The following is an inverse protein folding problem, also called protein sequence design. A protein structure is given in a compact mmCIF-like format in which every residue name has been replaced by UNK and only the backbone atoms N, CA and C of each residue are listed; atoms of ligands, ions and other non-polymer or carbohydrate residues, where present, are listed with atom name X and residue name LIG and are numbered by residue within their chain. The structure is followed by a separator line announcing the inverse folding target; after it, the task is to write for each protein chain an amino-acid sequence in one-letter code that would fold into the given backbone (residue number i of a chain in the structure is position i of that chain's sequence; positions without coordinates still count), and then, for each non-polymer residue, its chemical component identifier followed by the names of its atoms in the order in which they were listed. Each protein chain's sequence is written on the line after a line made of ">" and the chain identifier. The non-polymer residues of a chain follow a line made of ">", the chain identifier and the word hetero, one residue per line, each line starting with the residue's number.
data_IF_019113617320
#
_entry.id   IF_019113617320
#
_cell.length_a   1.000
_cell.length_b   1.000
_cell.length_c   1.000
_cell.angle_alpha   90.00
_cell.angle_beta   90.00
_cell.angle_gamma   90.00
#
_symmetry.space_group_name_H-M   'P 1'
#
loop_
_entity.id
_entity.type
_entity.pdbx_description
1 polymer ?
#
# COMPACT_ATOMS: atom_id res chain seq x y z
N UNK A 1 -11.50 8.54 0.47
CA UNK A 1 -12.42 7.12 1.18
C UNK A 1 -13.57 6.81 0.41
N UNK A 2 -14.06 7.07 -0.56
CA UNK A 2 -14.73 6.49 -1.69
C UNK A 2 -14.07 5.02 -2.13
N UNK A 3 -12.70 4.95 -2.76
CA UNK A 3 -11.60 3.81 -2.52
C UNK A 3 -11.82 3.21 -1.70
N UNK A 4 -11.75 3.56 -0.18
CA UNK A 4 -11.50 2.26 0.84
C UNK A 4 -13.02 1.32 1.15
N UNK A 5 -14.18 2.57 1.07
CA UNK A 5 -14.89 1.88 1.00
C UNK A 5 -15.25 1.07 0.02
N UNK A 6 -15.12 0.89 -1.04
CA UNK A 6 -15.68 -0.03 -2.59
C UNK A 6 -14.54 -1.01 -1.98
N UNK A 7 -12.78 -1.38 -1.76
CA UNK A 7 -11.90 -1.94 -1.64
C UNK A 7 -11.71 -3.15 -0.71
N UNK A 8 -12.40 -2.50 0.59
CA UNK A 8 -11.76 -3.02 1.97
C UNK A 8 -13.40 -3.16 2.40
N UNK A 9 -13.10 -4.41 3.36
CA UNK A 9 -14.69 -4.47 4.37
C UNK A 9 -14.51 -3.57 5.66
N UNK A 10 -15.19 -3.63 6.41
CA UNK A 10 -15.60 -2.15 7.19
C UNK A 10 -14.68 -2.06 8.22
N UNK A 11 -14.22 -3.34 8.65
CA UNK A 11 -13.69 -3.54 10.22
C UNK A 11 -12.38 -3.11 9.92
N UNK A 12 -11.95 -3.08 8.53
CA UNK A 12 -10.47 -2.67 8.22
C UNK A 12 -10.16 -1.61 7.61
N UNK A 13 -11.21 -0.93 7.44
CA UNK A 13 -10.91 0.11 6.51
C UNK A 13 -9.75 1.31 7.31
N UNK A 14 -9.14 2.47 6.94
CA UNK A 14 -8.52 3.12 7.38
C UNK A 14 -9.64 4.51 6.84
N UNK A 15 -9.45 5.64 8.47
CA UNK A 15 -10.22 6.75 8.21
C UNK A 15 -9.36 7.83 7.48
N UNK A 16 -10.37 9.11 7.75
CA UNK A 16 -9.51 9.90 6.61
C UNK A 16 -8.46 10.90 7.51
N UNK A 17 -8.49 10.70 9.07
CA UNK A 17 -7.49 10.76 9.94
C UNK A 17 -6.14 10.76 9.88
N UNK A 18 -6.08 9.08 9.75
CA UNK A 18 -5.27 8.30 9.00
C UNK A 18 -4.54 8.31 7.92
N UNK A 19 -5.15 8.90 6.88
CA UNK A 19 -4.49 8.98 5.39
C UNK A 19 -4.08 11.13 5.77
N UNK A 20 -4.69 11.90 6.02
CA UNK A 20 -4.21 12.92 6.49
C UNK A 20 -2.67 13.54 7.09
N UNK A 21 -2.60 11.98 8.38
CA UNK A 21 -1.30 11.75 8.69
C UNK A 21 -0.66 11.27 7.93
N UNK A 22 -0.48 10.25 7.28
CA UNK A 22 0.11 9.73 6.47
C UNK A 22 0.86 10.44 5.14
N UNK A 23 -0.04 11.34 4.75
CA UNK A 23 0.15 12.99 3.89
C UNK A 23 1.25 13.74 4.70
N UNK A 24 1.07 14.19 5.59
CA UNK A 24 1.53 14.96 6.38
C UNK A 24 3.43 14.24 7.12
N UNK A 25 3.26 12.96 7.56
CA UNK A 25 4.46 12.60 8.19
C UNK A 25 5.16 12.34 6.92
N UNK A 26 4.88 11.77 5.45
CA UNK A 26 5.64 10.80 4.91
C UNK A 26 4.49 11.23 3.25
N UNK A 27 4.80 12.56 2.66
CA UNK A 27 4.11 12.60 1.31
C UNK A 27 4.49 11.97 -0.11
N UNK A 28 5.50 11.66 0.39
CA UNK A 28 6.43 10.93 -0.80
C UNK A 28 6.16 9.34 -1.23
N UNK A 29 4.94 9.13 -0.20
CA UNK A 29 5.54 7.52 0.50
C UNK A 29 3.59 7.38 -0.37
N UNK A 30 3.07 8.92 -0.49
CA UNK A 30 1.60 8.33 -0.76
C UNK A 30 1.38 8.82 -2.18
N UNK A 31 1.14 7.70 -2.79
CA UNK A 31 1.34 8.11 -4.41
C UNK A 31 -0.21 7.84 -5.00
N UNK A 32 -0.50 8.42 -5.41
CA UNK A 32 -2.10 8.22 -6.31
C UNK A 32 -2.58 7.75 -8.03
N UNK A 33 -3.43 6.98 -8.08
CA UNK A 33 -3.88 6.36 -9.52
C UNK A 33 -4.88 7.51 -10.07
N UNK A 34 -4.50 8.56 -11.14
CA UNK A 34 -5.64 9.04 -11.66
C UNK A 34 -5.68 8.48 -13.24
N UNK A 35 -7.36 7.95 -12.92
CA UNK A 35 -8.05 8.31 -14.41
C UNK A 35 -7.89 9.42 -15.23
N UNK A 36 -7.49 9.41 -16.51
CA UNK A 36 -7.66 10.38 -17.72
C UNK A 36 -9.47 10.83 -17.54
N UNK A 37 -9.46 11.96 -17.42
CA UNK A 37 -10.75 12.18 -18.39
C UNK A 37 -11.03 12.34 -19.78
N UNK A 38 -11.67 11.16 -19.87
CA UNK A 38 -12.18 10.83 -21.67
C UNK A 38 -13.09 11.30 -22.34
N UNK A 39 -14.22 12.13 -21.39
CA UNK A 39 -15.33 12.90 -21.58
C UNK A 39 -14.40 14.17 -21.76
N UNK A 40 -14.97 14.37 -23.19
CA UNK A 40 -14.18 15.97 -24.01
C UNK A 40 -15.48 16.88 -24.18
N UNK A 41 -16.69 17.14 -22.59
CA UNK A 41 -17.13 17.61 -21.92
C UNK A 41 -16.48 19.08 -21.57
N UNK A 42 -16.48 19.85 -22.71
CA UNK A 42 -16.57 21.78 -22.49
C UNK A 42 -16.91 22.20 -21.09
N UNK A 43 -16.10 22.38 -20.19
CA UNK A 43 -16.15 22.70 -19.41
C UNK A 43 -16.04 21.97 -17.66
N UNK A 44 -15.71 20.46 -17.64
CA UNK A 44 -14.81 19.94 -16.64
C UNK A 44 -13.78 20.16 -15.95
N UNK A 45 -13.49 20.74 -15.23
CA UNK A 45 -12.04 21.13 -14.42
C UNK A 45 -11.10 20.12 -14.74
N UNK A 46 -9.85 20.42 -15.26
CA UNK A 46 -8.66 19.69 -15.98
C UNK A 46 -8.35 18.75 -14.41
N UNK A 47 -9.03 17.65 -14.44
CA UNK A 47 -8.59 16.75 -13.05
C UNK A 47 -9.29 15.60 -13.08
N UNK A 48 -8.17 14.24 -13.51
CA UNK A 48 -8.43 13.41 -13.57
C UNK A 48 -9.09 12.38 -11.93
N UNK A 49 -10.08 11.23 -12.21
CA UNK A 49 -10.55 11.12 -11.26
C UNK A 49 -9.64 10.12 -10.68
N UNK A 50 -9.38 10.53 -9.19
CA UNK A 50 -8.60 9.34 -8.32
C UNK A 50 -8.99 8.11 -8.22
N UNK A 51 -8.45 7.01 -8.70
CA UNK A 51 -9.44 5.49 -8.92
C UNK A 51 -8.56 4.77 -8.20
N UNK A 52 -7.12 5.40 -7.47
CA UNK A 52 -6.09 4.25 -6.56
C UNK A 52 -5.30 5.17 -5.69
N UNK A 53 -4.95 4.09 -4.66
CA UNK A 53 -3.86 4.86 -4.39
C UNK A 53 -2.87 3.75 -3.09
N UNK A 54 -1.56 4.11 -3.11
CA UNK A 54 -0.56 3.48 -2.16
C UNK A 54 -0.31 4.37 -1.53
N UNK A 55 0.22 3.71 -0.19
CA UNK A 55 0.41 4.14 1.01
C UNK A 55 2.14 3.32 2.07
N UNK A 56 2.78 4.11 2.00
CA UNK A 56 3.66 3.41 2.41
C UNK A 56 4.76 4.24 3.65
N UNK A 57 5.33 4.18 4.47
CA UNK A 57 6.24 4.48 5.31
C UNK A 57 7.98 4.18 5.60
N UNK A 58 8.65 4.94 5.70
CA UNK A 58 10.08 4.11 6.21
C UNK A 58 9.67 3.49 7.74
N UNK A 59 10.81 2.44 7.81
CA UNK A 59 11.04 2.00 8.61
C UNK A 59 12.65 1.84 8.92
N UNK A 60 12.89 1.74 10.15
CA UNK A 60 14.87 1.63 10.35
C UNK A 60 14.86 0.03 9.60
N UNK A 61 14.22 -0.80 10.08
CA UNK A 61 15.06 -1.98 9.21
C UNK A 61 13.67 -2.84 9.41
N UNK A 62 13.95 -4.08 8.86
CA UNK A 62 12.55 -4.90 9.15
C UNK A 62 12.08 -5.20 10.38
N UNK A 63 10.99 -5.37 11.30
CA UNK A 63 10.61 -5.35 12.27
C UNK A 63 10.86 -6.42 12.96
N UNK A 64 11.26 -6.83 14.21
CA UNK A 64 11.77 -7.72 15.28
C UNK A 64 10.43 -8.47 15.70
N UNK A 65 8.70 -8.29 15.35
CA UNK A 65 7.94 -8.38 15.85
C UNK A 65 6.17 -7.77 15.11
N UNK A 66 5.78 -8.65 14.94
CA UNK A 66 4.82 -8.71 14.59
C UNK A 66 3.29 -7.48 14.53
N UNK A 67 3.63 -6.94 15.63
CA UNK A 67 3.08 -5.93 16.29
C UNK A 67 2.80 -4.20 15.14
N UNK A 68 4.34 -4.20 14.67
CA UNK A 68 4.07 -3.10 13.90
C UNK A 68 3.04 -3.55 12.40
N UNK A 69 2.34 -4.81 12.28
CA UNK A 69 1.56 -4.96 11.26
C UNK A 69 0.49 -4.49 11.07
N UNK A 70 -0.03 -3.90 12.44
CA UNK A 70 -1.48 -3.88 12.96
C UNK A 70 -2.05 -2.65 12.07
N UNK A 71 -3.26 -2.81 11.63
CA UNK A 71 -4.47 -1.71 10.85
C UNK A 71 -4.18 -0.60 11.65
N UNK A 72 -4.12 0.54 10.80
CA UNK A 72 -4.54 1.57 11.38
C UNK A 72 -3.09 2.13 12.33
N UNK A 73 -2.09 1.85 12.60
CA UNK A 73 -0.55 2.18 13.45
C UNK A 73 -0.93 3.68 13.19
N UNK A 74 -0.26 4.35 14.11
CA UNK A 74 0.22 5.84 13.97
C UNK A 74 1.51 6.19 13.49
N UNK A 75 1.61 5.83 12.02
CA UNK A 75 2.77 6.26 11.21
C UNK A 75 3.57 7.09 12.04
N UNK A 76 3.28 8.80 12.88
CA UNK A 76 4.22 9.43 13.42
C UNK A 76 4.84 8.81 14.46
N UNK A 77 4.64 7.99 14.85
CA UNK A 77 5.81 6.79 15.75
C UNK A 77 6.64 5.67 15.22
N UNK A 78 6.28 5.22 14.00
CA UNK A 78 6.75 4.24 12.99
C UNK A 78 7.28 4.60 12.09
N UNK A 79 7.33 5.79 11.76
CA UNK A 79 7.97 6.13 10.22
C UNK A 79 9.19 6.80 10.29
N UNK A 80 10.55 6.33 10.28
CA UNK A 80 12.01 7.22 10.26
C UNK A 80 12.52 7.37 8.97
N UNK A 81 12.61 8.61 9.28
CA UNK A 81 13.36 9.47 7.83
C UNK A 81 15.10 8.92 7.76
N UNK A 82 14.94 8.39 6.47
CA UNK A 82 16.52 8.12 5.94
C UNK A 82 15.98 6.30 6.66
N UNK A 83 15.35 5.76 7.07
CA UNK A 83 15.27 4.48 7.63
C UNK A 83 15.22 3.34 6.04
N UNK A 84 15.54 2.17 5.98
CA UNK A 84 16.29 1.07 5.27
C UNK A 84 14.94 0.15 4.54
N UNK A 85 14.07 0.41 5.28
CA UNK A 85 12.91 -0.48 4.85
C UNK A 85 11.64 0.47 4.61
N UNK A 86 10.91 0.21 3.41
CA UNK A 86 9.67 0.73 3.05
C UNK A 86 7.99 0.05 2.91
N UNK A 87 7.84 0.30 4.27
CA UNK A 87 6.89 -0.51 4.61
C UNK A 87 5.00 0.17 3.32
N UNK A 88 5.24 -0.74 2.79
CA UNK A 88 3.45 -0.67 2.01
C UNK A 88 2.09 -1.18 2.55
N UNK A 89 1.46 0.10 3.41
CA UNK A 89 0.70 -0.06 4.88
C UNK A 89 -0.44 -0.04 3.84
N UNK A 90 -0.89 0.24 2.90
CA UNK A 90 -1.88 0.12 2.01
C UNK A 90 -1.81 0.70 0.65
N UNK A 91 -2.27 -0.43 -0.20
CA UNK A 91 -2.57 -0.59 -1.84
C UNK A 91 -4.31 -0.59 -2.15
N UNK A 92 -4.60 0.23 -2.45
CA UNK A 92 -5.93 0.19 -3.54
C UNK A 92 -6.31 0.76 -4.77
N UNK A 93 -7.23 -0.45 -5.96
CA UNK A 93 -7.36 0.33 -7.06
C UNK A 93 -9.27 0.04 -7.14
N UNK A 94 -9.80 1.26 -7.17
CA UNK A 94 -11.05 0.70 -7.15
C UNK A 94 -11.63 -0.22 -8.38
N UNK A 95 -12.47 -1.31 -7.71
CA UNK A 95 -12.94 -2.46 -8.43
C UNK A 95 -13.17 -1.90 -10.24
N UNK A 96 -13.72 -0.95 -10.78
CA UNK A 96 -13.98 -0.52 -11.85
C UNK A 96 -12.62 -0.36 -12.94
N UNK A 97 -11.56 0.11 -12.10
CA UNK A 97 -10.52 -0.56 -12.90
C UNK A 97 -9.39 -1.53 -12.32
N UNK A 98 -9.64 -2.22 -12.33
CA UNK A 98 -9.51 -3.95 -12.18
C UNK A 98 -9.46 -4.18 -13.08
N UNK A 99 -8.86 -5.56 -13.45
CA UNK A 99 -8.66 -6.87 -14.46
C UNK A 99 -8.11 -6.74 -15.39
N UNK A 100 -7.72 -5.27 -15.65
CA UNK A 100 -6.53 -4.92 -17.26
C UNK A 100 -5.14 -4.57 -16.83
N UNK A 101 -4.88 -5.33 -15.89
CA UNK A 101 -3.13 -5.19 -15.42
C UNK A 101 -3.04 -3.47 -14.99
N UNK A 102 -3.68 -2.96 -15.10
CA UNK A 102 -3.64 -1.47 -14.24
C UNK A 102 -2.96 -1.29 -12.59
N UNK A 103 -3.68 -2.31 -11.73
CA UNK A 103 -3.42 -2.40 -10.27
C UNK A 103 -1.76 -2.96 -10.19
N UNK A 104 -1.09 -4.01 -11.07
CA UNK A 104 0.24 -4.16 -11.19
C UNK A 104 0.88 -3.07 -11.62
N UNK A 105 0.79 -2.64 -12.70
CA UNK A 105 1.74 -1.50 -13.59
C UNK A 105 1.60 -0.28 -12.16
N UNK A 106 0.20 0.20 -11.61
CA UNK A 106 0.18 1.69 -10.32
C UNK A 106 1.15 0.88 -9.41
N UNK A 107 1.31 -0.33 -9.31
CA UNK A 107 2.04 -0.36 -7.82
C UNK A 107 3.68 -0.77 -8.40
N UNK A 108 4.05 -1.05 -9.82
CA UNK A 108 5.41 -1.25 -9.98
C UNK A 108 5.52 0.33 -9.62
N UNK A 109 4.98 1.26 -10.47
CA UNK A 109 4.96 2.37 -11.12
C UNK A 109 5.49 3.77 -9.38
N UNK A 110 4.54 2.52 -8.36
CA UNK A 110 4.84 3.96 -7.08
C UNK A 110 5.93 3.34 -6.63
N UNK A 111 6.21 2.23 -6.28
CA UNK A 111 7.57 1.63 -6.21
C UNK A 111 8.73 2.52 -6.79
N UNK A 112 9.10 2.29 -7.83
CA UNK A 112 10.00 2.93 -8.98
C UNK A 112 9.84 4.11 -8.37
N UNK A 113 8.85 5.06 -8.49
CA UNK A 113 9.19 6.55 -7.88
C UNK A 113 9.83 6.47 -6.09
N UNK A 114 9.20 5.83 -5.52
CA UNK A 114 9.72 5.65 -4.29
C UNK A 114 11.09 5.79 -4.11
N UNK A 115 11.58 4.23 -4.85
CA UNK A 115 13.03 3.50 -4.86
C UNK A 115 13.89 5.47 -5.34
N UNK A 116 13.21 5.89 -6.69
CA UNK A 116 14.39 6.91 -7.25
C UNK A 116 14.31 8.08 -5.97
N UNK A 117 13.94 8.41 -5.13
CA UNK A 117 13.75 9.40 -3.87
C UNK A 117 14.32 8.53 -2.73
N UNK A 118 14.01 7.62 -2.36
CA UNK A 118 14.73 7.27 -0.87
C UNK A 118 15.90 6.49 -1.40
N UNK A 119 17.11 6.82 -1.56
CA UNK A 119 18.52 6.37 -1.64
C UNK A 119 19.05 4.93 -0.82
N UNK A 120 18.36 5.10 0.62
CA UNK A 120 19.07 4.31 1.21
C UNK A 120 17.96 3.14 1.77
N UNK A 121 16.72 2.62 0.90
CA UNK A 121 16.18 1.64 0.58
C UNK A 121 17.18 0.22 0.69
N UNK A 122 16.68 -0.59 1.01
CA UNK A 122 17.58 -2.28 1.10
C UNK A 122 16.41 -3.11 0.69
N UNK A 123 15.24 -2.81 1.27
CA UNK A 123 14.10 -3.60 1.48
C UNK A 123 12.80 -2.87 1.58
N UNK A 124 11.73 -3.71 0.59
CA UNK A 124 10.57 -3.03 0.95
C UNK A 124 9.58 -4.39 1.33
N UNK A 125 8.42 -4.29 2.24
CA UNK A 125 7.70 -4.94 2.93
C UNK A 125 6.17 -4.63 2.66
N UNK A 126 5.65 -5.53 2.68
CA UNK A 126 4.24 -5.64 2.85
C UNK A 126 3.32 -6.73 4.03
N UNK A 127 2.13 -6.25 4.73
CA UNK A 127 1.47 -7.89 5.06
C UNK A 127 0.60 -7.74 3.74
N UNK A 128 -0.28 -8.86 3.58
CA UNK A 128 -1.65 -9.11 2.81
C UNK A 128 -2.70 -10.11 3.29
N UNK A 129 -3.61 -9.89 3.36
CA UNK A 129 -4.43 -10.91 3.58
C UNK A 129 -4.73 -12.32 2.98
N UNK A 130 -4.55 -13.78 3.72
CA UNK A 130 -4.40 -14.96 3.00
C UNK A 130 -5.58 -15.01 1.97
N UNK A 131 -6.34 -14.74 1.62
CA UNK A 131 -7.73 -14.81 0.68
C UNK A 131 -7.13 -13.56 -0.05
N UNK A 132 -6.94 -12.76 -0.42
CA UNK A 132 -6.50 -11.88 -1.59
C UNK A 132 -5.87 -11.93 -2.65
N UNK A 133 -6.34 -12.74 -3.10
CA UNK A 133 -5.11 -13.69 -4.28
C UNK A 133 -5.09 -13.18 -5.59
N UNK A 134 -5.63 -11.66 -5.67
CA UNK A 134 -5.40 -11.35 -6.79
C UNK A 134 -4.45 -9.63 -6.23
N UNK A 135 -3.93 -9.15 -5.10
CA UNK A 135 -3.01 -8.52 -4.45
C UNK A 135 -1.82 -9.50 -4.28
N UNK A 136 -2.03 -10.75 -3.61
CA UNK A 136 -0.85 -11.48 -3.91
C UNK A 136 -0.04 -11.84 -4.91
N UNK A 137 -0.98 -11.96 -5.96
CA UNK A 137 -0.76 -12.19 -7.43
C UNK A 137 0.34 -10.82 -7.79
N UNK A 138 -0.24 -9.88 -7.56
CA UNK A 138 0.34 -8.43 -7.94
C UNK A 138 1.58 -8.27 -7.66
N UNK A 139 2.11 -8.70 -5.86
CA UNK A 139 3.05 -8.77 -5.04
C UNK A 139 4.18 -9.68 -5.68
N UNK A 140 3.80 -10.82 -5.58
CA UNK A 140 4.66 -11.95 -5.96
C UNK A 140 5.31 -11.42 -7.42
N UNK A 141 4.71 -10.97 -8.30
CA UNK A 141 5.16 -10.45 -9.95
C UNK A 141 5.89 -9.07 -9.50
N UNK A 142 6.06 -8.77 -8.60
CA UNK A 142 6.66 -7.42 -8.43
C UNK A 142 8.34 -7.89 -7.45
N UNK A 143 7.84 -9.44 -7.45
CA UNK A 143 9.49 -9.96 -6.79
C UNK A 143 9.41 -10.33 -5.23
N UNK A 144 8.55 -9.47 -4.37
CA UNK A 144 8.28 -10.34 -3.18
C UNK A 144 7.33 -11.30 -2.82
N UNK A 145 8.44 -11.85 -1.82
CA UNK A 145 8.17 -13.36 -1.26
C UNK A 145 7.85 -13.48 0.42
N UNK A 146 7.05 -14.41 0.15
CA UNK A 146 6.55 -14.54 1.78
C UNK A 146 7.55 -14.67 2.72
N UNK A 147 7.48 -14.32 3.93
CA UNK A 147 8.47 -14.25 5.08
C UNK A 147 7.91 -15.08 5.91
N UNK A 148 6.44 -14.67 6.80
CA UNK A 148 5.93 -15.51 7.29
C UNK A 148 4.66 -14.49 8.15
N UNK A 149 3.88 -16.01 8.50
CA UNK A 149 2.05 -15.77 8.51
C UNK A 149 1.74 -15.12 9.96
N UNK A 150 1.19 -14.17 10.39
CA UNK A 150 0.47 -13.44 11.23
C UNK A 150 -1.09 -14.32 11.51
N UNK A 151 -1.06 -14.84 12.70
CA UNK A 151 -2.33 -15.23 12.50
C UNK A 151 -3.73 -14.04 13.44
N UNK A 152 -5.15 -13.99 12.49
CA UNK A 152 -5.52 -13.21 12.65
C UNK A 152 -5.21 -11.58 12.84
N UNK A 153 -4.54 -11.70 11.92
CA UNK A 153 -4.20 -10.44 11.27
C UNK A 153 -5.51 -9.20 11.02
N UNK A 154 -6.14 -10.00 10.41
CA UNK A 154 -7.30 -8.81 9.27
C UNK A 154 -8.41 -9.00 9.91
N UNK A 155 -9.36 -8.47 11.06
CA UNK A 155 -10.70 -8.78 10.88
C UNK A 155 -11.68 -8.42 9.86
N UNK A 156 -11.82 -9.49 9.11
CA UNK A 156 -12.88 -9.01 7.82
C UNK A 156 -14.56 -8.78 8.47
N UNK A 157 -14.87 -9.91 9.24
CA UNK A 157 -16.37 -9.48 10.06
C UNK A 157 -16.37 -9.49 11.67
N UNK A 158 -17.25 -9.25 12.52
CA UNK A 158 -17.21 -9.84 13.91
C UNK A 158 -17.13 -11.27 13.77
N UNK A 159 -17.06 -11.97 13.60
CA UNK A 159 -16.94 -13.05 13.71
C UNK A 159 -15.93 -13.82 12.87
N UNK A 160 -15.08 -13.02 12.03
CA UNK A 160 -14.28 -14.03 11.01
C UNK A 160 -12.56 -13.20 11.36
N UNK A 161 -11.82 -13.62 11.34
CA UNK A 161 -10.38 -13.36 11.39
C UNK A 161 -9.57 -14.08 10.68
N UNK A 162 -8.72 -13.41 9.69
CA UNK A 162 -7.86 -13.97 8.56
C UNK A 162 -6.47 -13.62 9.13
N UNK A 163 -5.65 -14.37 8.53
CA UNK A 163 -4.25 -14.61 8.93
C UNK A 163 -3.70 -13.59 7.44
N UNK A 164 -2.79 -13.07 8.35
CA UNK A 164 -2.08 -12.00 7.12
C UNK A 164 -0.60 -12.68 6.77
N UNK A 165 -0.42 -12.48 5.52
CA UNK A 165 0.83 -12.90 5.20
C UNK A 165 1.65 -11.92 5.61
N UNK A 166 2.97 -11.79 5.65
CA UNK A 166 4.08 -11.02 5.50
C UNK A 166 4.92 -11.17 4.62
N UNK A 167 4.91 -10.38 3.32
CA UNK A 167 5.57 -10.77 1.86
C UNK A 167 7.19 -9.33 2.14
N UNK A 168 8.46 -9.79 1.43
CA UNK A 168 9.20 -9.04 1.68
C UNK A 168 9.73 -8.95 0.01
N UNK A 169 10.24 -7.59 -0.27
CA UNK A 169 11.54 -7.94 -1.65
C UNK A 169 12.65 -7.07 -0.83
N UNK A 170 13.89 -7.84 -1.64
CA UNK A 170 15.47 -7.51 -1.47
C UNK A 170 15.75 -6.77 -2.54
N UNK A 171 15.93 -5.27 -2.30
CA UNK A 171 16.65 -4.63 -3.67
C UNK A 171 18.11 -4.59 -3.60
N UNK A 172 18.24 -4.98 -4.48
CA UNK A 172 19.73 -5.23 -5.05
C UNK A 172 20.45 -3.46 -5.61
N UNK A 173 21.03 -3.04 -5.14
CA UNK A 173 21.35 -2.00 -5.69
C UNK A 173 22.98 -2.43 -6.72
N UNK A 174 22.81 -2.34 -7.57
CA UNK A 174 24.04 -2.54 -8.62
C UNK A 174 25.32 -1.19 -7.84
N UNK A 175 26.24 -1.73 -7.37
CA UNK A 175 27.33 -0.38 -6.79
C UNK A 175 28.18 0.28 -8.13
#
# INVERSE_FOLDING_TARGET
>A
MKIEKKSFPFLIREDRGVFLQRLKVFPQGFIVLESENLSGEAGAENGGKICGYLCSELWRQFPSSDEFFSVGHDISLAHCPGGSALYISSFAVLPEFRGSGNGGAFFRMALDSIEKEQKNLSEEILIVNENWNAARHIYSNNGFLPCFEIKGAFCTNLFRWENGIVMKRILHRAE
#
